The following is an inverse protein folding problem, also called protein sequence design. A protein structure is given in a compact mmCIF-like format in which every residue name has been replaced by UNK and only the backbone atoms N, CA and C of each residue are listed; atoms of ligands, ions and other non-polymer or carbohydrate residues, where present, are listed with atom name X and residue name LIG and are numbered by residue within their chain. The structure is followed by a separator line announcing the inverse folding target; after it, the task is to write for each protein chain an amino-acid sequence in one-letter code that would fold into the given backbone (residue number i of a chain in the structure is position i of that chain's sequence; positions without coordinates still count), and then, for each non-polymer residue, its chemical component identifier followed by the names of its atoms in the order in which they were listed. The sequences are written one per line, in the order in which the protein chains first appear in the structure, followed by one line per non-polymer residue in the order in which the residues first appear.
data_IF_248030807981
#
_entry.id   IF_248030807981
#
_cell.length_a   1.000
_cell.length_b   1.000
_cell.length_c   1.000
_cell.angle_alpha   90.00
_cell.angle_beta   90.00
_cell.angle_gamma   90.00
#
_symmetry.space_group_name_H-M   'P 1'
#
loop_
_entity.id
_entity.type
_entity.pdbx_description
1 polymer ?
#
# COMPACT_ATOMS: atom_id res chain seq x y z
N UNK A 1 19.04 21.31 -5.67
CA UNK A 1 17.66 22.07 -6.24
C UNK A 1 17.48 21.97 -7.32
N UNK A 2 18.45 22.41 -7.98
CA UNK A 2 17.91 22.94 -9.75
C UNK A 2 17.74 22.07 -10.61
N UNK A 3 18.42 20.74 -10.23
CA UNK A 3 18.17 19.44 -10.85
C UNK A 3 16.69 19.03 -10.82
N UNK A 4 16.37 18.97 -9.28
CA UNK A 4 14.50 18.60 -9.36
C UNK A 4 13.96 19.77 -9.87
N UNK A 5 13.71 20.47 -9.90
CA UNK A 5 13.54 21.99 -10.50
C UNK A 5 13.36 21.46 -11.85
N UNK A 6 14.19 21.62 -12.92
CA UNK A 6 14.53 21.45 -14.19
C UNK A 6 14.04 20.48 -14.81
N UNK A 7 13.83 18.92 -13.82
CA UNK A 7 13.12 17.90 -14.28
C UNK A 7 11.36 18.15 -13.82
N UNK A 8 11.15 18.54 -13.14
CA UNK A 8 9.25 18.87 -12.92
C UNK A 8 9.19 19.84 -14.39
N UNK A 9 9.98 21.23 -14.30
CA UNK A 9 10.05 22.04 -15.53
C UNK A 9 9.95 21.30 -16.72
N UNK A 10 10.60 20.57 -16.95
CA UNK A 10 10.67 19.63 -18.14
C UNK A 10 9.44 18.55 -18.49
N UNK A 11 9.13 17.81 -17.19
CA UNK A 11 7.78 17.09 -17.47
C UNK A 11 6.42 17.90 -17.56
N UNK A 12 5.94 16.63 -18.49
CA UNK A 12 4.65 16.76 -18.63
C UNK A 12 3.75 15.74 -18.16
N UNK A 13 3.89 14.55 -17.51
CA UNK A 13 3.20 13.59 -16.80
C UNK A 13 3.92 13.27 -15.79
N UNK A 14 4.24 14.13 -14.81
CA UNK A 14 5.14 14.01 -13.21
C UNK A 14 4.00 12.65 -12.42
N UNK A 15 4.67 11.89 -11.85
CA UNK A 15 3.69 11.17 -11.02
C UNK A 15 4.45 10.83 -9.41
N UNK A 16 3.50 10.88 -8.34
CA UNK A 16 4.19 10.78 -7.25
C UNK A 16 4.42 9.48 -6.89
N UNK A 17 5.05 8.38 -6.13
CA UNK A 17 5.00 7.14 -5.30
C UNK A 17 4.98 7.49 -4.11
N UNK A 18 4.15 7.21 -3.42
CA UNK A 18 4.24 7.48 -1.91
C UNK A 18 4.15 6.20 -1.13
N UNK A 19 5.66 6.02 -0.45
CA UNK A 19 5.72 4.91 0.58
C UNK A 19 5.84 5.09 2.08
N UNK A 20 5.84 4.20 3.10
CA UNK A 20 5.44 4.11 4.29
C UNK A 20 6.57 4.75 4.80
N UNK A 21 7.36 5.27 4.38
CA UNK A 21 8.32 6.68 5.29
C UNK A 21 7.99 7.96 5.42
N UNK A 22 6.86 8.36 4.62
CA UNK A 22 6.21 9.39 4.59
C UNK A 22 5.27 9.44 5.91
N UNK A 23 4.21 8.17 6.37
CA UNK A 23 4.05 7.96 7.39
C UNK A 23 5.34 7.57 8.69
N UNK A 24 6.38 7.25 9.11
CA UNK A 24 7.50 6.87 10.08
C UNK A 24 7.81 8.55 10.00
N UNK A 25 8.26 9.34 8.75
CA UNK A 25 8.88 10.57 9.44
C UNK A 25 7.59 11.37 9.20
N UNK A 26 6.19 11.14 9.55
CA UNK A 26 5.30 12.67 9.59
C UNK A 26 5.00 13.29 8.65
N UNK A 27 5.47 13.03 7.40
CA UNK A 27 5.92 14.15 6.41
C UNK A 27 4.34 14.07 5.39
N UNK A 28 3.10 13.86 5.80
CA UNK A 28 1.84 13.45 5.81
C UNK A 28 1.30 15.32 5.09
N UNK A 29 1.43 16.05 5.92
CA UNK A 29 0.42 17.47 5.86
C UNK A 29 1.26 17.90 3.98
N UNK A 30 2.53 17.80 4.67
CA UNK A 30 3.35 18.32 3.69
C UNK A 30 3.36 17.41 2.21
N UNK A 31 3.33 16.16 2.04
CA UNK A 31 2.89 15.06 1.01
C UNK A 31 1.65 15.66 0.23
N UNK A 32 0.70 15.76 1.28
CA UNK A 32 -0.95 16.75 0.98
C UNK A 32 -0.48 17.69 0.03
N UNK A 33 -0.02 18.52 0.49
CA UNK A 33 -0.01 20.28 0.05
C UNK A 33 1.04 20.14 -0.85
N UNK A 34 2.04 19.23 -1.10
CA UNK A 34 2.67 19.11 -2.43
C UNK A 34 1.96 18.54 -3.75
N UNK A 35 1.05 17.62 -3.28
CA UNK A 35 0.47 16.96 -4.45
C UNK A 35 -0.88 17.94 -4.88
N UNK A 36 -1.44 18.89 -3.95
CA UNK A 36 -2.44 19.64 -4.36
C UNK A 36 -2.07 20.67 -5.14
N UNK A 37 -1.10 21.35 -4.24
CA UNK A 37 -0.01 22.64 -4.80
C UNK A 37 0.00 22.67 -6.39
N UNK A 38 0.79 21.13 -6.37
CA UNK A 38 1.41 20.93 -7.75
C UNK A 38 0.36 20.33 -8.97
N UNK A 39 -0.76 19.80 -8.43
CA UNK A 39 -1.72 18.83 -8.93
C UNK A 39 -1.39 17.92 -9.85
N UNK A 40 -0.21 17.02 -9.37
CA UNK A 40 0.37 15.84 -9.61
C UNK A 40 -0.50 14.73 -9.12
N UNK A 41 -0.50 14.29 -9.96
CA UNK A 41 -1.42 12.21 -9.40
C UNK A 41 -0.49 11.74 -8.26
N UNK A 42 -0.82 10.67 -7.35
CA UNK A 42 -0.29 10.12 -6.44
C UNK A 42 -0.55 8.51 -6.20
N UNK A 43 0.37 7.67 -6.84
CA UNK A 43 -0.37 6.47 -6.47
C UNK A 43 1.16 6.23 -4.91
N UNK A 44 0.29 5.23 -4.03
CA UNK A 44 1.16 4.34 -2.77
C UNK A 44 1.59 3.17 -3.19
N UNK A 45 2.30 2.96 -2.89
CA UNK A 45 3.17 1.61 -2.63
C UNK A 45 2.14 0.51 -1.99
N UNK A 46 2.18 -1.11 -1.82
CA UNK A 46 1.23 -1.29 -0.83
C UNK A 46 1.85 -1.30 0.21
N UNK A 47 3.15 -0.76 0.76
CA UNK A 47 3.58 -0.62 1.95
C UNK A 47 2.80 0.27 2.15
N UNK A 48 3.05 1.29 1.60
CA UNK A 48 2.65 2.79 1.49
C UNK A 48 0.60 3.07 1.52
N UNK A 49 0.28 1.78 1.04
CA UNK A 49 -1.46 2.14 1.38
C UNK A 49 -2.18 2.78 2.46
N UNK A 50 -2.80 3.70 2.48
CA UNK A 50 -3.39 4.83 3.08
C UNK A 50 -2.62 5.83 3.55
N UNK A 51 -1.16 6.45 3.25
CA UNK A 51 -0.29 7.47 2.99
C UNK A 51 -1.39 8.52 2.84
N UNK A 52 -1.90 8.53 2.30
CA UNK A 52 -2.92 9.56 2.02
C UNK A 52 -4.20 9.25 1.67
N UNK A 53 -5.53 10.10 1.93
CA UNK A 53 -7.00 9.46 1.53
C UNK A 53 -6.98 8.61 0.39
N UNK A 54 -7.56 8.11 0.65
CA UNK A 54 -8.02 7.27 -1.13
C UNK A 54 -9.37 7.86 -2.06
N UNK A 55 -10.02 8.52 -1.33
CA UNK A 55 -11.01 9.11 -1.72
C UNK A 55 -10.58 10.69 -2.34
N UNK A 56 -9.11 10.64 -2.20
CA UNK A 56 -8.45 12.17 -2.62
C UNK A 56 -8.42 12.50 -3.94
N UNK A 57 -9.18 13.25 -4.75
CA UNK A 57 -9.05 13.60 -6.08
C UNK A 57 -7.91 13.20 -7.20
N UNK A 58 -6.78 13.48 -6.55
CA UNK A 58 -5.30 12.59 -7.51
C UNK A 58 -5.11 11.86 -6.74
N UNK A 59 -5.96 10.96 -5.72
CA UNK A 59 -5.15 9.84 -6.05
C UNK A 59 -5.56 8.75 -7.19
N UNK A 60 -4.69 7.67 -7.43
CA UNK A 60 -4.51 6.90 -8.53
C UNK A 60 -4.50 5.56 -8.17
N UNK A 61 -4.15 5.33 -7.07
CA UNK A 61 -4.64 3.99 -6.50
C UNK A 61 -3.40 3.16 -5.72
N UNK A 62 -2.93 1.87 -5.86
CA UNK A 62 -1.81 1.07 -5.22
C UNK A 62 -0.89 0.53 -6.48
N UNK A 63 0.42 1.09 -6.15
CA UNK A 63 1.06 0.35 -7.42
C UNK A 63 1.97 -0.59 -7.12
N UNK A 64 1.56 -1.57 -7.43
CA UNK A 64 2.58 -2.39 -7.03
C UNK A 64 2.94 -3.88 -7.94
N UNK A 65 3.71 -4.26 -9.00
CA UNK A 65 4.15 -5.03 -9.72
C UNK A 65 2.95 -6.27 -9.54
N UNK A 66 2.60 -6.84 -8.58
CA UNK A 66 2.09 -7.94 -8.47
C UNK A 66 0.72 -7.91 -8.56
N UNK A 67 0.10 -6.76 -7.79
CA UNK A 67 -1.18 -7.13 -7.21
C UNK A 67 -1.74 -5.77 -8.04
N UNK A 68 -1.11 -4.27 -8.20
CA UNK A 68 -2.07 -3.49 -9.20
C UNK A 68 -2.94 -4.01 -10.07
N UNK A 69 -3.92 -3.17 -10.10
CA UNK A 69 -4.74 -3.01 -11.00
C UNK A 69 -3.67 -2.06 -12.35
N UNK A 70 -4.17 -3.53 -13.77
CA UNK A 70 -3.28 -2.80 -14.75
C UNK A 70 -3.56 -1.06 -15.17
N UNK A 71 -4.46 -0.58 -15.13
CA UNK A 71 -4.74 0.93 -15.19
C UNK A 71 -3.96 1.70 -14.29
N UNK A 72 -3.36 1.21 -13.17
CA UNK A 72 -2.85 1.86 -12.06
C UNK A 72 -1.33 1.71 -12.55
N UNK A 73 -0.89 0.52 -13.19
CA UNK A 73 0.13 -0.04 -13.73
C UNK A 73 0.48 1.38 -15.23
N UNK A 74 -0.32 1.17 -15.91
CA UNK A 74 -0.13 1.35 -17.24
C UNK A 74 -0.06 2.97 -16.54
N UNK A 75 -0.69 3.86 -15.96
CA UNK A 75 -0.77 5.55 -15.60
C UNK A 75 0.33 6.05 -14.86
N UNK A 76 0.77 4.67 -14.13
CA UNK A 76 2.27 4.98 -13.41
C UNK A 76 3.35 4.98 -14.51
N UNK A 77 3.49 3.73 -15.15
CA UNK A 77 4.29 3.02 -16.11
C UNK A 77 4.59 4.44 -17.12
N UNK A 78 3.75 5.14 -17.91
CA UNK A 78 3.29 6.58 -18.77
C UNK A 78 4.27 7.39 -18.34
N UNK A 79 4.67 7.60 -16.95
CA UNK A 79 5.27 8.88 -16.60
C UNK A 79 6.55 9.38 -16.82
N UNK A 80 6.32 10.44 -17.58
CA UNK A 80 8.19 11.37 -17.33
C UNK A 80 8.72 11.79 -16.71
N UNK A 81 8.40 11.60 -15.13
CA UNK A 81 8.93 12.13 -14.18
C UNK A 81 8.54 11.37 -12.59
N UNK A 82 9.50 10.61 -12.32
CA UNK A 82 8.76 10.15 -10.87
C UNK A 82 9.01 10.25 -10.21
N UNK A 83 8.47 10.80 -8.90
CA UNK A 83 8.93 11.16 -7.61
C UNK A 83 8.65 10.17 -6.64
N UNK A 84 9.45 8.97 -5.98
CA UNK A 84 9.65 8.50 -5.34
C UNK A 84 9.93 8.96 -4.07
N UNK A 85 8.76 8.98 -3.24
CA UNK A 85 9.02 9.56 -2.00
C UNK A 85 8.19 8.68 -0.36
N UNK A 86 9.54 8.46 -0.20
CA UNK A 86 8.88 7.14 0.88
C UNK A 86 8.95 6.05 0.81
N UNK A 87 9.63 5.49 0.25
CA UNK A 87 8.85 4.03 -0.71
C UNK A 87 10.56 3.12 -0.60
N UNK A 88 10.39 1.92 0.24
CA UNK A 88 11.27 1.15 0.36
C UNK A 88 11.05 0.08 -0.38
N UNK A 89 11.26 -0.38 -2.09
CA UNK A 89 11.20 -1.09 -2.69
C UNK A 89 11.69 -2.04 -2.33
N UNK A 90 10.90 -3.53 -2.84
CA UNK A 90 11.49 -4.73 -2.53
C UNK A 90 10.74 -5.54 -3.45
N UNK A 91 11.23 -6.42 -3.90
CA UNK A 91 10.91 -7.61 -4.53
C UNK A 91 9.35 -7.88 -4.95
N UNK A 92 8.16 -7.54 -4.25
CA UNK A 92 7.12 -7.92 -3.51
C UNK A 92 6.43 -6.50 -3.99
N UNK A 93 7.34 -5.69 -4.09
CA UNK A 93 6.17 -4.06 -4.84
C UNK A 93 6.86 -4.28 -6.25
N UNK A 94 7.88 -5.07 -7.23
CA UNK A 94 8.35 -4.78 -8.24
C UNK A 94 8.80 -5.44 -9.09
N UNK A 95 7.87 -7.07 -9.10
CA UNK A 95 8.71 -7.82 -10.09
C UNK A 95 9.28 -7.54 -11.42
N UNK A 96 8.11 -6.90 -11.85
CA UNK A 96 8.72 -6.41 -13.55
C UNK A 96 9.03 -4.67 -13.54
N UNK A 97 8.64 -3.80 -13.17
CA UNK A 97 8.35 -2.56 -13.23
C UNK A 97 9.95 -1.81 -13.00
N UNK A 98 10.82 -2.46 -11.75
CA UNK A 98 12.08 -2.12 -11.90
C UNK A 98 13.46 -1.57 -12.47
N UNK A 99 13.13 -2.64 -14.01
CA UNK A 99 14.27 -2.40 -14.80
C UNK A 99 14.02 -0.98 -16.01
N UNK A 100 12.68 -0.85 -16.21
CA UNK A 100 12.43 0.10 -17.34
C UNK A 100 12.14 1.80 -16.37
N UNK A 101 11.08 1.92 -15.35
CA UNK A 101 11.39 3.07 -14.96
C UNK A 101 12.40 3.67 -13.76
N UNK A 102 13.23 3.00 -14.21
CA UNK A 102 14.67 3.39 -13.02
C UNK A 102 15.86 3.59 -14.06
N UNK A 103 15.46 2.60 -15.06
CA UNK A 103 16.76 2.90 -15.94
C UNK A 103 16.89 4.22 -16.54
N UNK A 104 15.85 4.76 -16.91
CA UNK A 104 15.81 6.06 -18.57
C UNK A 104 16.36 7.29 -17.20
N UNK A 105 16.61 7.40 -15.80
CA UNK A 105 17.11 8.90 -15.42
C UNK A 105 16.18 10.00 -15.47
N UNK A 106 14.58 9.10 -15.43
CA UNK A 106 13.70 10.04 -15.38
C UNK A 106 12.79 10.64 -13.60
N UNK A 107 13.65 9.49 -12.62
CA UNK A 107 13.32 9.54 -11.32
C UNK A 107 13.91 10.17 -10.16
N UNK A 108 13.45 10.53 -9.30
CA UNK A 108 14.04 11.27 -7.94
C UNK A 108 13.18 10.69 -6.68
N UNK A 109 14.09 9.57 -6.29
CA UNK A 109 13.83 8.94 -5.20
C UNK A 109 14.26 8.92 -3.96
N UNK A 110 13.38 9.85 -2.83
CA UNK A 110 13.62 9.91 -1.49
C UNK A 110 13.41 8.88 -0.55
N UNK A 111 14.65 8.72 0.38
CA UNK A 111 14.00 7.78 1.47
C UNK A 111 14.90 8.45 2.61
N UNK A 112 15.05 7.77 3.79
CA UNK A 112 15.11 8.11 5.17
C UNK A 112 16.41 8.99 5.31
N UNK A 113 17.13 8.77 4.87
CA UNK A 113 18.56 9.60 4.95
C UNK A 113 19.39 10.12 3.30
N UNK A 114 18.32 9.61 2.40
CA UNK A 114 19.26 9.90 0.91
C UNK A 114 18.18 10.31 0.03
N UNK A 115 18.62 10.85 -0.95
CA UNK A 115 18.33 11.23 -2.15
C UNK A 115 18.85 10.15 -3.23
N UNK A 116 18.04 10.20 -3.92
CA UNK A 116 18.91 9.75 -5.63
C UNK A 116 18.28 10.62 -6.44
N UNK A 117 18.42 11.30 -7.83
CA UNK A 117 18.49 11.82 -8.89
C UNK A 117 19.03 11.14 -9.91
N UNK A 118 18.18 10.92 -10.99
CA UNK A 118 19.01 10.11 -11.78
C UNK A 118 19.58 8.53 -11.45
N UNK A 119 20.71 9.20 -11.61
CA UNK A 119 21.94 8.31 -11.73
C UNK A 119 22.99 8.72 -10.42
N UNK A 120 22.88 10.23 -9.99
CA UNK A 120 23.34 10.86 -8.73
C UNK A 120 22.70 10.50 -7.10
N UNK A 121 23.53 10.22 -6.51
CA UNK A 121 23.28 9.56 -5.54
C UNK A 121 23.53 10.91 -4.22
N UNK A 122 22.59 11.25 -3.04
CA UNK A 122 22.94 12.33 -2.31
C UNK A 122 22.74 11.73 -0.94
N UNK A 123 23.26 10.74 -0.44
CA UNK A 123 23.31 10.84 1.22
C UNK A 123 23.31 12.04 2.34
N UNK A 124 22.94 11.52 3.47
CA UNK A 124 22.63 12.59 4.39
C UNK A 124 21.90 13.56 4.58
N UNK A 125 20.97 13.57 3.56
CA UNK A 125 19.53 14.09 3.55
C UNK A 125 18.38 13.26 3.54
N UNK A 126 18.28 14.07 5.10
CA UNK A 126 16.85 13.46 5.73
C UNK A 126 15.69 13.61 5.04
N UNK A 127 15.05 12.63 4.80
CA UNK A 127 13.57 12.86 4.20
C UNK A 127 12.69 13.75 4.40
N UNK A 128 12.39 13.89 5.68
CA UNK A 128 11.65 15.34 5.91
C UNK A 128 11.88 16.42 5.35
N UNK A 129 13.26 16.61 6.26
CA UNK A 129 13.74 17.90 4.57
C UNK A 129 13.86 17.79 3.72
N UNK A 130 13.51 16.88 2.96
CA UNK A 130 13.57 16.79 1.63
C UNK A 130 11.99 17.30 1.00
N UNK A 131 11.15 16.26 2.01
CA UNK A 131 9.75 16.96 1.49
C UNK A 131 9.40 17.96 2.08
N UNK A 132 10.00 18.50 3.27
CA UNK A 132 9.53 20.03 3.28
C UNK A 132 10.12 21.25 2.65
N UNK A 133 11.16 20.69 2.10
CA UNK A 133 12.42 21.39 1.17
C UNK A 133 11.05 21.53 -0.39
N UNK A 134 10.42 20.01 -0.72
CA UNK A 134 9.90 20.15 -1.82
C UNK A 134 8.45 21.12 -1.74
N UNK A 135 7.82 21.16 -0.84
CA UNK A 135 6.77 21.87 -0.35
C UNK A 135 7.08 23.34 0.14
N UNK A 136 8.57 23.85 0.10
CA UNK A 136 7.62 24.94 0.17
C UNK A 136 9.20 25.71 -1.03
N UNK A 137 9.54 24.30 -1.90
CA UNK A 137 10.04 25.22 -2.98
C UNK A 137 8.99 25.71 -4.43
N UNK A 138 9.77 26.79 -4.59
CA UNK A 138 8.72 27.39 -6.35
C UNK A 138 8.97 26.57 -6.83
N UNK A 139 7.87 25.43 -7.58
CA UNK A 139 7.71 24.29 -8.12
C UNK A 139 6.32 25.13 -9.57
N UNK A 140 6.82 23.70 -10.53
CA UNK A 140 5.79 24.20 -11.45
C UNK A 140 4.42 23.80 -11.12
N UNK A 141 3.05 24.06 -11.22
CA UNK A 141 2.00 23.38 -11.22
C UNK A 141 1.64 22.69 -12.36
N UNK A 142 0.74 21.49 -12.34
CA UNK A 142 0.34 21.01 -13.76
C UNK A 142 -0.84 20.99 -13.87
N UNK A 143 -0.99 20.80 -15.29
CA UNK A 143 -3.25 20.80 -15.34
C UNK A 143 -3.36 19.21 -15.07
N UNK A 144 -4.66 19.55 -14.19
CA UNK A 144 -5.11 17.98 -13.49
C UNK A 144 -5.48 17.35 -14.66
N UNK A 145 -4.72 15.72 -14.46
CA UNK A 145 -4.65 14.78 -15.78
C UNK A 145 -6.04 14.12 -15.25
N UNK A 146 -6.33 13.53 -16.45
CA UNK A 146 -7.64 12.03 -16.75
C UNK A 146 -6.62 11.25 -15.84
N UNK A 147 -6.81 10.49 -14.52
CA UNK A 147 -6.94 9.95 -13.75
C UNK A 147 -7.94 8.50 -14.32
N UNK A 148 -7.04 7.48 -13.78
CA UNK A 148 -8.09 5.96 -14.15
C UNK A 148 -8.82 5.95 -13.15
N UNK A 149 -10.14 5.29 -13.83
CA UNK A 149 -11.58 5.35 -12.92
C UNK A 149 -11.30 3.99 -11.01
N UNK A 150 -12.00 4.95 -10.52
CA UNK A 150 -11.59 4.52 -9.20
C UNK A 150 -12.03 2.85 -9.06
N UNK A 151 -11.66 2.31 -8.62
CA UNK A 151 -12.23 0.69 -8.43
C UNK A 151 -13.46 0.77 -7.97
N UNK A 152 -14.42 -0.53 -8.68
CA UNK A 152 -15.59 -0.45 -8.56
C UNK A 152 -15.80 -1.59 -8.68
N UNK A 153 -16.13 -2.58 -8.06
CA UNK A 153 -16.57 -4.27 -8.59
C UNK A 153 -17.47 -4.32 -9.34
N UNK A 154 -16.88 -5.33 -10.53
CA UNK A 154 -17.46 -5.86 -11.97
C UNK A 154 -19.16 -6.38 -11.46
N UNK A 155 -18.82 -7.18 -10.53
CA UNK A 155 -20.20 -7.85 -10.35
C UNK A 155 -21.04 -7.53 -9.47
N UNK A 156 -22.86 -7.63 -9.34
CA UNK A 156 -23.20 -7.00 -8.30
C UNK A 156 -22.86 -8.46 -7.14
N UNK A 157 -23.05 -7.90 -6.05
CA UNK A 157 -23.03 -8.45 -4.39
C UNK A 157 -23.57 -9.77 -4.73
N UNK A 158 -22.78 -10.78 -3.73
CA UNK A 158 -23.50 -12.26 -4.31
C UNK A 158 -25.18 -12.42 -3.38
N UNK A 159 -25.86 -13.15 -4.09
CA UNK A 159 -26.93 -13.20 -2.98
C UNK A 159 -26.76 -13.85 -1.83
N UNK A 160 -27.55 -13.49 -0.46
CA UNK A 160 -27.54 -14.13 0.79
C UNK A 160 -26.96 -15.84 0.95
N UNK A 161 -27.54 -16.63 -0.11
CA UNK A 161 -27.58 -18.09 -0.73
C UNK A 161 -26.47 -18.31 -0.79
N UNK A 162 -25.28 -17.89 -1.59
CA UNK A 162 -24.72 -18.21 -2.59
C UNK A 162 -23.24 -18.56 -1.87
N UNK A 163 -22.62 -19.61 -2.20
CA UNK A 163 -21.40 -19.81 -1.36
C UNK A 163 -20.24 -18.71 -1.13
N UNK A 164 -19.62 -18.93 -0.21
CA UNK A 164 -18.47 -17.61 0.29
C UNK A 164 -17.44 -17.93 -0.89
N UNK A 165 -17.27 -16.58 -1.63
CA UNK A 165 -15.81 -17.00 -2.09
C UNK A 165 -15.14 -15.61 -1.74
N UNK A 166 -13.88 -15.22 -1.83
CA UNK A 166 -13.01 -14.43 -1.30
C UNK A 166 -13.44 -12.82 -2.05
N UNK A 167 -13.78 -12.79 -3.04
CA UNK A 167 -14.39 -11.28 -3.65
C UNK A 167 -15.57 -10.99 -3.09
N UNK A 168 -16.20 -11.86 -3.05
CA UNK A 168 -17.64 -11.83 -2.20
C UNK A 168 -17.30 -11.00 -0.59
N UNK A 169 -16.55 -11.59 -0.03
CA UNK A 169 -16.28 -11.34 1.25
C UNK A 169 -15.15 -9.72 1.27
N UNK A 170 -14.56 -9.40 0.24
CA UNK A 170 -13.76 -7.80 0.11
C UNK A 170 -14.92 -7.08 -0.18
N UNK A 171 -15.54 -7.48 -1.04
CA UNK A 171 -16.63 -6.21 -1.49
C UNK A 171 -17.57 -6.05 -0.17
N UNK A 172 -17.84 -7.34 0.35
CA UNK A 172 -19.05 -6.86 1.46
C UNK A 172 -18.76 -5.78 2.47
N UNK A 173 -16.90 -6.51 3.29
CA UNK A 173 -16.03 -5.73 3.62
C UNK A 173 -15.98 -4.25 3.39
N UNK A 174 -15.82 -3.98 1.92
CA UNK A 174 -15.91 -2.48 1.75
C UNK A 174 -17.05 -1.79 1.61
N UNK A 175 -17.92 -1.81 1.89
CA UNK A 175 -19.49 -1.60 2.01
C UNK A 175 -19.48 -1.37 4.03
N UNK A 176 -19.10 -1.89 4.88
CA UNK A 176 -18.58 -1.87 6.05
C UNK A 176 -17.73 -1.32 6.71
N UNK A 177 -16.61 -1.33 6.28
CA UNK A 177 -15.32 -0.03 6.43
C UNK A 177 -15.68 1.55 6.59
N UNK A 178 -15.64 2.04 7.83
CA UNK A 178 -15.48 3.30 7.60
C UNK A 178 -14.11 4.12 8.70
N UNK A 179 -14.34 5.34 9.09
CA UNK A 179 -13.45 6.33 9.35
C UNK A 179 -13.00 5.88 10.56
N UNK A 180 -13.74 4.86 11.23
CA UNK A 180 -13.46 4.37 12.78
C UNK A 180 -12.37 2.60 12.49
N UNK A 181 -12.49 2.62 11.61
CA UNK A 181 -12.16 1.04 11.03
C UNK A 181 -10.61 1.00 11.00
N UNK A 182 -9.86 0.30 11.02
CA UNK A 182 -8.31 -0.22 11.02
C UNK A 182 -8.14 -1.84 10.26
N UNK A 183 -8.04 -1.47 8.95
CA UNK A 183 -7.27 -2.59 8.03
C UNK A 183 -6.04 -3.20 8.48
N UNK A 184 -6.29 -4.11 9.14
CA UNK A 184 -4.85 -5.07 9.43
C UNK A 184 -4.58 -6.25 8.36
N UNK A 185 -3.88 -6.56 7.32
CA UNK A 185 -3.86 -7.72 7.06
C UNK A 185 -2.59 -8.97 6.85
N UNK A 186 -2.76 -9.50 7.20
CA UNK A 186 -1.71 -10.39 7.01
C UNK A 186 -1.46 -10.79 6.01
N UNK A 187 -0.28 -12.00 5.15
CA UNK A 187 -0.07 -11.71 4.12
C UNK A 187 -0.46 -12.90 3.27
N UNK A 188 -0.31 -13.11 1.97
CA UNK A 188 -0.70 -13.78 1.54
C UNK A 188 -2.00 -13.07 0.56
N UNK A 189 -2.91 -14.30 0.13
CA UNK A 189 -4.49 -13.75 -0.18
C UNK A 189 -5.23 -12.77 0.72
N UNK A 190 -5.09 -12.33 2.11
CA UNK A 190 -5.64 -11.53 3.09
C UNK A 190 -4.82 -10.38 2.57
N UNK A 191 -3.65 -9.71 2.20
CA UNK A 191 -2.61 -8.82 1.53
C UNK A 191 -3.77 -8.27 0.29
N UNK A 192 -2.94 -9.13 -0.91
CA UNK A 192 -3.07 -8.98 -1.76
C UNK A 192 -4.90 -8.94 -1.98
N UNK A 193 -5.68 -9.53 -1.52
CA UNK A 193 -7.00 -8.85 -2.11
C UNK A 193 -7.57 -7.94 -1.30
N UNK A 194 -6.84 -7.07 -0.23
CA UNK A 194 -6.84 -6.06 0.59
C UNK A 194 -6.26 -4.45 -0.16
N UNK A 195 -5.83 -4.95 -1.11
CA UNK A 195 -5.40 -3.74 -2.42
C UNK A 195 -6.15 -2.96 -2.54
N UNK A 196 -8.03 -3.22 -2.96
CA UNK A 196 -8.46 -2.35 -3.53
C UNK A 196 -9.82 -2.31 -2.42
N UNK A 197 -9.49 -2.40 -1.10
CA UNK A 197 -10.08 -2.31 -0.12
C UNK A 197 -10.52 -0.76 -0.09
N UNK A 198 -11.65 -0.07 0.24
CA UNK A 198 -11.11 1.54 0.15
C UNK A 198 -10.62 2.06 1.78
N UNK A 199 -9.78 2.83 1.76
CA UNK A 199 -9.71 3.27 3.40
C UNK A 199 -10.37 4.83 3.45
N UNK A 200 -10.95 5.27 4.37
CA UNK A 200 -11.37 6.77 4.23
C UNK A 200 -10.39 7.31 5.00
N UNK A 201 -9.83 7.13 5.69
CA UNK A 201 -8.62 8.07 6.62
C UNK A 201 -7.05 7.22 6.11
N UNK A 202 -6.33 8.17 6.67
CA UNK A 202 -4.42 8.13 6.54
C UNK A 202 -4.33 6.87 7.65
N UNK A 203 -3.78 5.81 7.28
CA UNK A 203 -3.06 5.06 8.49
C UNK A 203 -4.19 3.87 9.05
N UNK A 204 -4.96 4.04 7.96
CA UNK A 204 -6.23 3.08 8.56
C UNK A 204 -6.00 1.73 7.69
N UNK A 205 -4.65 1.29 7.59
CA UNK A 205 -4.43 -0.16 6.49
C UNK A 205 -2.67 -0.08 6.84
N UNK A 206 -2.72 -1.44 7.73
CA UNK A 206 -1.74 -1.67 7.90
C UNK A 206 -1.13 -3.59 7.33
N UNK A 207 -0.30 -3.80 7.45
CA UNK A 207 0.33 -5.14 6.49
C UNK A 207 1.76 -5.14 6.80
N UNK A 208 2.51 -6.43 6.48
CA UNK A 208 3.51 -6.78 6.93
C UNK A 208 4.29 -6.95 5.38
N UNK A 209 3.98 -6.10 4.41
CA UNK A 209 4.27 -5.94 2.94
C UNK A 209 5.77 -6.12 2.71
N UNK A 210 6.16 -5.51 3.27
CA UNK A 210 7.72 -5.47 3.05
C UNK A 210 8.53 -6.72 3.48
N UNK A 211 8.43 -7.73 3.73
CA UNK A 211 9.13 -8.74 4.31
C UNK A 211 8.10 -10.36 4.34
N UNK A 212 6.65 -9.40 4.23
CA UNK A 212 5.76 -10.88 4.35
C UNK A 212 6.11 -11.87 5.01
N UNK A 213 5.86 -11.29 6.38
CA UNK A 213 5.75 -12.75 7.75
C UNK A 213 4.08 -12.69 7.93
N UNK A 214 4.22 -13.99 8.56
CA UNK A 214 2.96 -14.08 8.63
C UNK A 214 2.98 -14.44 10.10
N UNK A 215 1.87 -14.26 10.32
CA UNK A 215 1.36 -13.90 11.86
C UNK A 215 1.47 -12.75 12.59
N UNK A 216 1.59 -11.56 11.28
CA UNK A 216 1.86 -9.81 11.74
C UNK A 216 0.36 -9.62 12.16
N UNK A 217 -0.71 -10.03 11.88
CA UNK A 217 -2.02 -9.27 11.76
C UNK A 217 -2.61 -8.67 13.08
N UNK A 218 -2.34 -10.35 13.40
CA UNK A 218 -3.27 -10.41 15.33
C UNK A 218 -2.21 -9.71 16.61
N UNK A 219 -0.97 -9.80 16.11
CA UNK A 219 -0.59 -8.94 17.14
C UNK A 219 -0.64 -7.33 17.28
N UNK A 220 -0.25 -7.44 16.04
CA UNK A 220 -0.32 -6.14 15.33
C UNK A 220 -1.86 -5.31 15.53
N UNK A 221 -3.26 -6.05 15.68
CA UNK A 221 -4.14 -5.15 16.10
C UNK A 221 -4.33 -5.21 17.47
N UNK A 222 -3.98 -5.83 18.41
CA UNK A 222 -3.92 -5.80 19.79
C UNK A 222 -2.57 -4.42 20.19
N UNK A 223 -1.76 -4.28 19.07
CA UNK A 223 -1.16 -2.99 19.34
C UNK A 223 -1.56 -1.82 19.02
N UNK A 224 -2.43 -1.70 18.00
CA UNK A 224 -2.97 -0.48 17.32
C UNK A 224 -4.52 -0.76 17.90
N UNK A 225 -4.94 -1.29 19.23
CA UNK A 225 -5.92 -1.06 19.89
C UNK A 225 -5.45 -0.36 21.09
N UNK A 226 -4.14 -0.07 21.36
CA UNK A 226 -3.56 0.28 22.60
C UNK A 226 -2.83 1.71 21.96
N UNK A 227 -2.20 1.95 21.10
CA UNK A 227 -1.79 3.27 20.53
C UNK A 227 -3.11 4.40 20.51
N UNK A 228 -4.32 3.80 19.68
CA UNK A 228 -5.91 4.38 19.57
C UNK A 228 -6.41 3.87 19.50
N UNK A 229 -7.36 3.61 20.97
CA UNK A 229 -8.53 2.86 21.14
C UNK A 229 -10.06 3.49 20.95
N UNK A 230 -9.80 4.56 19.72
CA UNK A 230 -11.09 4.74 19.26
C UNK A 230 -11.50 4.01 17.90
N UNK A 231 -9.66 3.18 17.32
CA UNK A 231 -10.15 2.72 16.39
C UNK A 231 -10.56 1.28 16.48
N UNK A 232 -11.30 0.48 15.89
CA UNK A 232 -11.51 -0.44 15.68
C UNK A 232 -10.55 -1.77 14.63
N UNK A 233 -9.90 -2.58 15.08
CA UNK A 233 -9.21 -3.13 14.06
C UNK A 233 -10.16 -4.59 13.49
N UNK A 234 -10.05 -4.31 12.10
CA UNK A 234 -10.32 -5.52 11.38
C UNK A 234 -9.18 -6.20 10.66
N UNK A 235 -8.84 -6.94 11.43
CA UNK A 235 -7.96 -8.12 10.76
C UNK A 235 -8.05 -9.31 9.60
N UNK A 236 -7.33 -9.17 8.57
CA UNK A 236 -7.60 -10.06 7.66
C UNK A 236 -6.46 -11.38 7.59
N UNK A 237 -7.00 -12.41 7.90
CA UNK A 237 -5.64 -13.04 8.18
C UNK A 237 -5.82 -15.10 7.31
N UNK A 238 -4.66 -15.64 6.66
CA UNK A 238 -5.01 -16.46 6.55
C UNK A 238 -4.96 -17.93 7.76
N UNK A 239 -5.91 -18.89 7.44
CA UNK A 239 -5.73 -19.83 8.44
C UNK A 239 -3.84 -20.51 9.22
N UNK A 240 -3.50 -20.44 8.31
CA UNK A 240 -1.64 -20.97 8.32
C UNK A 240 -1.06 -19.69 8.96
N UNK A 241 -1.45 -18.22 9.08
CA UNK A 241 -0.29 -17.14 9.83
C UNK A 241 -1.75 -17.22 11.13
N UNK A 242 -3.09 -17.36 11.09
CA UNK A 242 -3.96 -17.21 12.25
C UNK A 242 -3.05 -18.61 13.29
N UNK A 243 -3.09 -19.45 13.26
CA UNK A 243 -2.22 -20.73 13.62
C UNK A 243 -0.71 -20.37 14.11
N UNK A 244 -0.01 -19.44 13.84
CA UNK A 244 1.14 -18.66 14.55
C UNK A 244 0.83 -18.45 15.65
N UNK A 245 -0.50 -17.13 15.52
CA UNK A 245 -0.11 -16.23 16.44
C UNK A 245 -1.50 -15.93 17.09
N UNK A 246 -2.23 -16.51 16.37
CA UNK A 246 -4.06 -16.68 17.01
C UNK A 246 -3.99 -16.62 18.22
N UNK A 247 -3.03 -17.39 19.78
CA UNK A 247 -3.00 -17.16 21.04
C UNK A 247 -3.43 -16.03 21.29
N UNK A 248 -2.71 -14.96 20.82
CA UNK A 248 -2.30 -13.80 20.95
C UNK A 248 -4.24 -12.96 21.48
N UNK A 249 -5.30 -13.62 20.81
CA UNK A 249 -6.12 -13.01 20.97
C UNK A 249 -6.54 -13.42 22.44
N UNK A 250 -6.12 -14.01 23.37
CA UNK A 250 -6.15 -13.70 24.87
C UNK A 250 -5.74 -13.05 25.43
N UNK A 251 -5.25 -11.85 24.92
CA UNK A 251 -4.46 -10.74 25.41
C UNK A 251 -5.03 -10.21 24.91
N UNK A 252 -5.27 -9.95 24.06
CA UNK A 252 -7.30 -9.08 23.17
C UNK A 252 -8.00 -9.42 24.50
N UNK A 253 -8.29 -10.07 24.79
CA UNK A 253 -9.32 -10.64 25.96
C UNK A 253 -9.26 -10.24 27.52
N UNK A 254 -8.27 -10.08 27.67
CA UNK A 254 -7.56 -9.79 29.15
C UNK A 254 -7.54 -8.13 29.21
N UNK A 255 -6.86 -7.44 27.96
CA UNK A 255 -7.30 -5.89 27.95
C UNK A 255 -8.81 -5.32 27.61
N UNK A 256 -9.42 -6.24 27.46
CA UNK A 256 -10.95 -5.85 27.10
C UNK A 256 -10.82 -5.30 25.73
N UNK A 257 -10.08 -5.45 24.36
CA UNK A 257 -9.65 -5.43 23.57
C UNK A 257 -10.93 -6.12 22.73
N UNK A 258 -11.61 -5.72 21.28
CA UNK A 258 -12.65 -6.16 20.31
C UNK A 258 -12.16 -5.99 19.12
N UNK A 259 -11.22 -6.70 18.40
CA UNK A 259 -10.58 -6.73 17.28
C UNK A 259 -11.94 -7.40 16.57
N UNK A 260 -12.04 -7.72 15.20
CA UNK A 260 -13.13 -7.94 14.86
C UNK A 260 -11.99 -9.24 13.72
N UNK A 261 -11.61 -10.52 13.97
CA UNK A 261 -10.53 -11.37 13.40
C UNK A 261 -11.51 -12.16 12.06
N UNK A 262 -11.06 -11.88 10.87
CA UNK A 262 -11.71 -12.56 9.89
C UNK A 262 -10.51 -13.65 9.16
N UNK A 263 -10.46 -15.03 9.18
CA UNK A 263 -9.44 -16.01 9.37
C UNK A 263 -10.22 -16.34 7.56
N UNK A 264 -9.83 -16.45 6.37
CA UNK A 264 -9.34 -16.97 5.13
C UNK A 264 -9.00 -18.70 5.40
N UNK A 265 -10.06 -19.01 5.32
CA UNK A 265 -9.72 -20.95 5.79
C UNK A 265 -9.85 -21.11 4.17
N UNK A 266 -8.83 -21.54 3.31
CA UNK A 266 -8.44 -22.33 2.11
C UNK A 266 -7.31 -23.14 2.28
N UNK A 267 -7.70 -23.87 3.41
CA UNK A 267 -7.02 -25.00 4.22
C UNK A 267 -5.48 -25.08 3.63
N UNK A 268 -4.50 -24.09 4.19
CA UNK A 268 -2.97 -24.15 3.76
C UNK A 268 -2.50 -22.45 3.32
N UNK A 269 -0.73 -22.66 2.80
CA UNK A 269 -0.46 -21.82 1.98
C UNK A 269 -0.71 -21.93 0.40
N UNK A 270 -1.67 -21.19 0.34
CA UNK A 270 -2.02 -21.11 -1.09
C UNK A 270 -1.36 -20.05 -1.93
N UNK A 271 -0.71 -18.91 -1.29
CA UNK A 271 0.43 -18.19 -2.38
C UNK A 271 1.74 -18.83 -2.45
N UNK A 272 2.12 -20.22 -1.47
CA UNK A 272 3.25 -20.58 -1.59
C UNK A 272 3.34 -21.85 -2.78
N UNK A 273 1.74 -22.26 -3.15
CA UNK A 273 1.48 -23.43 -4.35
C UNK A 273 1.80 -22.74 -5.51
N UNK A 274 1.07 -21.18 -5.50
CA UNK A 274 1.01 -20.78 -6.96
C UNK A 274 2.93 -19.96 -7.30
N UNK A 275 3.79 -19.49 -6.53
CA UNK A 275 4.84 -18.79 -6.40
C UNK A 275 5.76 -20.05 -6.85
N UNK A 276 6.19 -21.29 -5.85
CA UNK A 276 6.59 -22.62 -6.20
C UNK A 276 6.60 -23.80 -7.65
N UNK A 277 6.74 -23.84 -8.22
CA UNK A 277 6.56 -24.47 -9.58
C UNK A 277 7.38 -25.40 -9.02
N UNK A 278 6.93 -26.84 -9.64
CA UNK A 278 7.45 -28.47 -9.89
C UNK A 278 7.05 -29.32 -8.70
N UNK A 279 7.73 -30.31 -8.34
CA UNK A 279 7.07 -31.26 -7.41
C UNK A 279 6.75 -31.24 -6.31
N UNK A 280 6.79 -29.77 -5.46
CA UNK A 280 6.34 -29.32 -4.16
C UNK A 280 4.80 -29.02 -4.11
N UNK A 281 4.23 -28.78 -5.55
CA UNK A 281 3.08 -28.66 -5.97
C UNK A 281 2.07 -30.12 -5.69
N UNK A 282 2.74 -31.02 -6.38
CA UNK A 282 2.26 -31.99 -6.18
C UNK A 282 2.02 -32.73 -5.09
N UNK A 283 2.67 -32.64 -3.97
CA UNK A 283 3.20 -32.83 -2.50
C UNK A 283 1.51 -31.96 -1.94
N UNK A 284 0.40 -33.08 -1.66
CA UNK A 284 -0.69 -32.33 -1.08
C UNK A 284 -0.23 -31.81 0.37
N UNK A 285 1.01 -31.47 1.06
CA UNK A 285 1.51 -31.13 2.07
C UNK A 285 1.63 -29.77 2.44
N UNK A 286 1.52 -28.92 1.61
CA UNK A 286 1.40 -26.90 2.12
C UNK A 286 0.21 -27.12 2.78
N UNK A 287 -0.74 -28.16 3.65
CA UNK A 287 -1.49 -28.53 4.96
C UNK A 287 -0.32 -28.12 5.89
N UNK A 288 -0.60 -27.45 6.75
CA UNK A 288 0.19 -27.18 8.27
C UNK A 288 -0.50 -27.90 9.44
#
# INVERSE_FOLDING_TARGET
WDVVRSMLESAKRPVILGGAEVGRFGAHDELTGLVERLSVPIASTLLGKSIIREDHPLYVGVYSGLVARDEVKEFVNQTDCLLILGSILSDVEDLDAHSALFSDGHTIHATADRVAIKHHRYDSILFEDFVKGLAAASLPSFPTPQLPAPYKPEEPMPPAQASVSLQGVFRHLDTVLHEKTLVIADVGESLFASVDLHVHRRFEFLSPAYYTSMGFAVPAAIGAGFADPSLRPIVLVGDGAFQMTGSELSTAVRYKQAPVVIVLNNHGYSTEREILEGPFNDIHEWRY
#
